data_IF_872115553688
#
_entry.id   IF_872115553688
#
_cell.length_a   1.000
_cell.length_b   1.000
_cell.length_c   1.000
_cell.angle_alpha   90.00
_cell.angle_beta   90.00
_cell.angle_gamma   90.00
#
_symmetry.space_group_name_H-M   'P 1'
#
loop_
_entity.id
_entity.type
_entity.pdbx_description
1 polymer ?
#
# COMPACT_ATOMS: atom_id res chain seq x y z
N UNK A 1 10.26 25.32 -20.71
CA UNK A 1 9.07 24.65 -20.45
C UNK A 1 8.89 24.07 -19.81
N UNK A 2 8.90 24.54 -18.23
CA UNK A 2 9.01 23.62 -17.13
C UNK A 2 7.31 24.91 -16.72
N UNK A 3 6.94 25.80 -17.14
CA UNK A 3 5.58 26.01 -16.97
C UNK A 3 4.12 25.97 -17.34
N UNK A 4 4.04 24.54 -18.17
CA UNK A 4 3.21 24.24 -19.25
C UNK A 4 2.28 22.98 -17.79
N UNK A 5 2.80 22.01 -17.16
CA UNK A 5 2.37 20.78 -16.55
C UNK A 5 2.17 21.53 -15.23
N UNK A 6 2.35 22.17 -14.57
CA UNK A 6 2.23 22.71 -13.17
C UNK A 6 0.54 23.75 -13.40
N UNK A 7 0.44 24.16 -14.52
CA UNK A 7 -0.40 25.31 -14.87
C UNK A 7 -1.93 24.38 -15.04
N UNK A 8 -1.90 22.66 -15.93
CA UNK A 8 -2.76 21.68 -15.73
C UNK A 8 -3.31 21.73 -14.77
N UNK A 9 -2.54 20.77 -14.01
CA UNK A 9 -2.98 20.23 -12.48
C UNK A 9 -4.01 21.33 -11.67
N UNK A 10 -2.95 22.87 -11.57
CA UNK A 10 -4.14 23.60 -10.82
C UNK A 10 -5.29 23.92 -11.31
N UNK A 11 -5.46 23.91 -12.68
CA UNK A 11 -6.95 24.36 -13.41
C UNK A 11 -7.90 23.29 -13.13
N UNK A 12 -7.77 22.46 -13.30
CA UNK A 12 -8.52 20.88 -14.13
C UNK A 12 -8.35 19.84 -12.49
N UNK A 13 -7.36 19.83 -11.80
CA UNK A 13 -7.28 18.82 -10.88
C UNK A 13 -7.55 17.06 -11.18
N UNK A 14 -7.03 16.69 -12.93
CA UNK A 14 -7.26 16.01 -13.19
C UNK A 14 -6.32 14.51 -12.92
N UNK A 15 -7.14 13.60 -12.38
CA UNK A 15 -6.15 12.62 -11.82
C UNK A 15 -5.58 11.72 -13.20
N UNK A 16 -4.22 11.51 -12.63
CA UNK A 16 -2.51 10.96 -13.85
C UNK A 16 -3.54 10.02 -14.83
N UNK A 17 -4.60 9.30 -14.16
CA UNK A 17 -4.88 7.81 -15.07
C UNK A 17 -5.87 7.93 -15.81
N UNK A 18 -6.82 9.61 -15.45
CA UNK A 18 -7.46 10.19 -16.42
C UNK A 18 -6.70 10.72 -17.70
N UNK A 19 -5.58 11.53 -17.05
CA UNK A 19 -4.67 12.28 -18.17
C UNK A 19 -3.94 11.04 -19.04
N UNK A 20 -3.76 9.84 -18.70
CA UNK A 20 -2.97 8.60 -19.52
C UNK A 20 -4.36 8.16 -20.30
N UNK A 21 -5.56 7.99 -19.79
CA UNK A 21 -6.90 7.71 -20.36
C UNK A 21 -6.62 8.42 -21.92
N UNK A 22 -6.88 9.74 -21.89
CA UNK A 22 -7.17 10.96 -22.77
C UNK A 22 -5.80 10.87 -23.86
N UNK A 23 -4.42 10.28 -23.10
CA UNK A 23 -3.01 10.19 -24.26
C UNK A 23 -3.88 9.27 -25.15
N UNK A 24 -3.92 8.22 -24.70
CA UNK A 24 -4.34 6.84 -25.07
C UNK A 24 -5.99 7.12 -26.66
N UNK A 25 -6.70 7.90 -26.00
CA UNK A 25 -7.82 8.20 -26.70
C UNK A 25 -7.68 9.16 -27.83
N UNK A 26 -6.48 10.28 -27.79
CA UNK A 26 -5.73 11.36 -28.50
C UNK A 26 -5.13 10.22 -29.43
N UNK A 27 -4.38 9.52 -28.97
CA UNK A 27 -3.15 8.68 -29.89
C UNK A 27 -4.42 7.59 -30.81
N UNK A 28 -5.25 7.36 -30.73
CA UNK A 28 -6.31 6.35 -31.31
C UNK A 28 -6.98 7.18 -32.71
N UNK A 29 -6.60 8.56 -32.27
CA UNK A 29 -7.70 9.19 -33.47
C UNK A 29 -6.93 9.34 -35.13
N UNK A 30 -5.57 8.81 -34.71
CA UNK A 30 -4.21 8.93 -35.56
C UNK A 30 -3.97 8.13 -36.25
N UNK A 31 -4.00 7.40 -37.67
CA UNK A 31 -3.20 6.44 -38.18
C UNK A 31 -2.30 5.64 -37.39
N UNK A 32 -1.98 4.29 -37.74
CA UNK A 32 -0.99 3.93 -36.89
C UNK A 32 0.53 3.81 -36.88
N UNK A 33 0.82 4.52 -38.36
CA UNK A 33 2.01 4.81 -38.31
C UNK A 33 2.34 6.14 -37.91
N UNK A 34 1.21 7.58 -37.95
CA UNK A 34 1.49 8.59 -37.18
C UNK A 34 1.16 8.64 -35.74
N UNK A 35 0.79 7.51 -35.09
CA UNK A 35 0.50 6.82 -33.56
C UNK A 35 1.86 6.74 -33.07
N UNK A 36 2.99 6.26 -33.82
CA UNK A 36 4.37 5.85 -33.59
C UNK A 36 5.17 6.94 -32.98
N UNK A 37 4.88 7.78 -34.36
CA UNK A 37 5.60 8.80 -34.46
C UNK A 37 5.60 10.29 -33.24
N UNK A 38 3.74 10.52 -33.29
CA UNK A 38 3.37 10.99 -32.48
C UNK A 38 3.61 10.34 -30.58
N UNK A 39 3.85 9.27 -30.42
CA UNK A 39 4.14 8.57 -29.03
C UNK A 39 5.40 9.08 -28.48
N UNK A 40 6.36 8.83 -29.60
CA UNK A 40 7.92 8.93 -29.27
C UNK A 40 8.45 10.61 -29.66
N UNK A 41 7.15 11.45 -29.82
CA UNK A 41 7.33 12.76 -30.09
C UNK A 41 7.77 13.66 -28.50
N UNK A 42 9.10 14.49 -28.76
CA UNK A 42 9.77 14.79 -27.88
C UNK A 42 9.02 16.04 -27.06
N UNK A 43 7.96 16.33 -27.51
CA UNK A 43 7.29 17.15 -26.36
C UNK A 43 5.76 16.62 -25.80
N UNK A 44 5.38 15.36 -26.51
CA UNK A 44 4.43 14.45 -26.49
C UNK A 44 5.34 13.45 -24.61
N UNK A 45 6.47 13.23 -24.78
CA UNK A 45 7.19 12.22 -23.81
C UNK A 45 7.58 13.35 -22.75
N UNK A 46 7.96 15.07 -23.20
CA UNK A 46 8.01 15.53 -21.91
C UNK A 46 7.40 15.55 -20.91
N UNK A 47 6.01 16.16 -21.41
CA UNK A 47 5.08 16.39 -20.77
C UNK A 47 4.24 15.11 -20.29
N UNK A 48 4.08 13.85 -20.47
CA UNK A 48 4.06 12.76 -19.85
C UNK A 48 4.81 12.30 -18.36
N UNK A 49 6.43 12.49 -19.38
CA UNK A 49 7.10 12.63 -17.70
C UNK A 49 6.71 13.38 -16.82
N UNK A 50 6.49 15.16 -17.23
CA UNK A 50 6.38 15.30 -15.98
C UNK A 50 5.03 15.51 -15.26
N UNK A 51 4.42 14.88 -16.24
CA UNK A 51 2.72 14.91 -15.40
C UNK A 51 2.71 13.09 -14.57
N UNK A 52 4.07 12.19 -15.11
CA UNK A 52 4.21 11.41 -14.12
C UNK A 52 4.58 11.84 -13.09
N UNK A 53 5.68 12.73 -13.20
CA UNK A 53 6.78 13.13 -12.09
C UNK A 53 5.92 14.45 -10.83
N UNK A 54 5.30 14.71 -11.43
CA UNK A 54 3.93 15.79 -10.71
C UNK A 54 3.11 14.43 -10.16
N UNK A 55 2.88 13.70 -10.05
CA UNK A 55 2.07 12.27 -9.70
C UNK A 55 2.51 11.62 -8.50
N UNK A 56 3.76 11.17 -8.50
CA UNK A 56 4.89 11.09 -7.81
C UNK A 56 4.71 12.22 -7.14
N UNK A 57 3.69 12.36 -5.98
CA UNK A 57 3.80 12.44 -4.53
C UNK A 57 5.08 11.43 -4.21
N UNK A 58 6.45 12.17 -4.22
CA UNK A 58 7.13 11.79 -2.72
C UNK A 58 6.15 11.87 -1.41
N UNK A 59 6.11 10.36 -1.21
CA UNK A 59 5.69 10.77 0.36
C UNK A 59 7.16 11.00 0.58
N UNK A 60 7.80 11.87 0.77
CA UNK A 60 8.74 12.62 1.95
C UNK A 60 8.33 12.29 2.94
N UNK A 61 8.48 10.89 3.33
CA UNK A 61 8.21 10.36 4.65
C UNK A 61 9.26 11.79 5.76
N UNK A 62 8.82 12.18 6.70
CA UNK A 62 9.44 12.89 7.68
C UNK A 62 10.04 12.22 7.92
N UNK A 63 11.65 12.60 7.99
CA UNK A 63 12.72 10.88 8.36
C UNK A 63 12.38 10.99 9.66
N UNK A 64 11.47 9.58 9.90
CA UNK A 64 10.87 9.19 11.14
C UNK A 64 12.33 8.01 11.73
N UNK A 65 12.53 9.05 12.80
CA UNK A 65 13.73 8.04 14.18
C UNK A 65 12.61 6.81 14.73
N UNK A 66 13.16 5.91 14.43
CA UNK A 66 13.05 4.64 14.22
C UNK A 66 14.10 4.18 15.51
N UNK A 67 14.88 4.80 16.13
CA UNK A 67 15.61 4.30 17.02
C UNK A 67 15.06 4.27 18.59
N UNK A 68 14.09 4.91 19.14
CA UNK A 68 13.19 4.49 20.51
C UNK A 68 12.00 3.48 20.08
N UNK A 69 11.81 2.73 18.93
CA UNK A 69 11.53 1.30 18.78
C UNK A 69 12.20 0.57 18.78
N UNK A 70 13.49 0.50 17.90
CA UNK A 70 14.62 -0.32 18.41
C UNK A 70 15.22 -0.51 19.57
N UNK A 71 15.25 0.82 20.11
CA UNK A 71 15.50 0.69 21.68
C UNK A 71 15.01 0.06 22.53
N UNK A 72 13.69 -0.15 22.59
CA UNK A 72 12.71 -0.57 23.37
C UNK A 72 12.63 -1.96 23.07
N UNK A 73 12.26 -2.47 21.50
CA UNK A 73 12.88 -4.18 21.13
C UNK A 73 13.92 -4.25 22.28
N UNK A 74 15.05 -3.82 21.67
CA UNK A 74 16.53 -4.38 22.72
C UNK A 74 16.01 -4.60 23.87
N UNK A 75 15.62 -3.86 24.83
CA UNK A 75 15.41 -3.56 26.29
C UNK A 75 14.08 -4.56 26.71
N UNK A 76 13.50 -5.64 25.68
CA UNK A 76 12.94 -6.13 26.16
C UNK A 76 13.52 -7.78 26.20
N UNK A 77 15.23 -7.69 25.69
CA UNK A 77 15.77 -8.95 26.10
C UNK A 77 15.38 -9.94 25.92
N UNK A 78 15.74 -11.60 26.44
CA UNK A 78 15.52 -12.70 25.89
C UNK A 78 14.17 -13.19 25.96
N UNK A 79 13.75 -13.80 24.82
CA UNK A 79 12.22 -14.38 24.64
C UNK A 79 11.83 -15.39 25.58
N UNK A 80 13.00 -16.11 26.28
CA UNK A 80 12.24 -17.20 27.25
C UNK A 80 11.73 -16.08 28.59
N UNK A 81 12.49 -14.94 28.87
CA UNK A 81 12.19 -14.25 30.10
C UNK A 81 10.88 -13.20 29.83
N UNK A 82 10.11 -13.01 28.57
CA UNK A 82 9.15 -12.26 28.25
C UNK A 82 8.12 -12.68 28.84
N UNK A 83 7.26 -12.27 29.48
CA UNK A 83 5.37 -12.32 29.17
C UNK A 83 5.13 -12.79 27.96
N UNK A 84 4.48 -13.54 27.90
CA UNK A 84 3.49 -13.85 26.70
C UNK A 84 2.75 -12.44 25.92
N UNK A 85 2.35 -11.57 26.83
CA UNK A 85 1.92 -10.22 26.45
C UNK A 85 3.03 -9.43 25.82
N UNK A 86 4.18 -9.20 26.27
CA UNK A 86 5.48 -8.83 25.50
C UNK A 86 5.78 -9.52 24.20
N UNK A 87 6.07 -10.94 24.43
CA UNK A 87 6.42 -11.71 23.03
C UNK A 87 5.00 -11.01 21.77
N UNK A 88 4.21 -11.54 22.26
CA UNK A 88 2.89 -10.70 21.42
C UNK A 88 3.12 -9.22 20.70
N UNK A 89 3.55 -8.54 21.47
CA UNK A 89 3.93 -7.03 21.24
C UNK A 89 5.46 -6.96 20.42
N UNK A 90 6.51 -7.82 20.45
CA UNK A 90 7.34 -7.84 20.05
C UNK A 90 7.49 -8.44 18.38
N UNK A 91 6.82 -9.06 18.48
CA UNK A 91 5.97 -10.28 17.51
C UNK A 91 5.08 -9.31 16.03
N UNK A 92 4.47 -8.13 17.23
CA UNK A 92 3.33 -7.81 16.17
C UNK A 92 4.00 -6.62 15.60
N UNK A 93 5.01 -5.63 16.52
CA UNK A 93 6.20 -4.87 16.05
C UNK A 93 6.95 -5.40 14.97
N UNK A 94 7.55 -6.58 14.69
CA UNK A 94 8.35 -6.84 13.57
C UNK A 94 7.37 -6.99 12.45
N UNK A 95 6.38 -7.70 12.41
CA UNK A 95 5.83 -8.21 11.59
C UNK A 95 5.08 -7.33 10.30
N UNK A 96 5.03 -5.45 11.49
CA UNK A 96 4.35 -4.18 11.28
C UNK A 96 5.75 -4.10 10.59
N UNK A 97 6.52 -3.59 10.62
CA UNK A 97 7.68 -2.78 10.62
C UNK A 97 8.37 -3.47 9.07
N UNK A 98 8.37 -4.69 9.23
CA UNK A 98 8.88 -5.76 8.07
C UNK A 98 8.37 -6.07 6.79
N UNK A 99 6.51 -5.34 7.05
CA UNK A 99 5.78 -4.62 5.88
C UNK A 99 4.72 -6.24 5.58
N UNK A 100 5.12 -6.97 6.69
CA UNK A 100 4.80 -8.51 6.59
C UNK A 100 3.08 -8.27 6.82
N UNK A 101 2.79 -8.05 7.52
CA UNK A 101 1.23 -7.21 7.48
C UNK A 101 0.86 -5.95 8.12
N UNK A 102 0.02 -5.16 7.92
CA UNK A 102 -0.39 -3.58 8.67
C UNK A 102 -0.75 -4.02 9.85
N UNK A 103 -0.67 -2.96 10.92
CA UNK A 103 -0.89 -3.05 12.16
C UNK A 103 -2.94 -3.07 12.36
N UNK A 104 -3.56 -2.92 11.10
CA UNK A 104 -5.07 -3.54 10.78
C UNK A 104 -5.13 -4.74 10.74
N UNK A 105 -4.44 -5.27 9.83
CA UNK A 105 -5.00 -6.66 9.67
C UNK A 105 -4.00 -7.77 11.02
N UNK A 106 -2.94 -7.19 11.41
CA UNK A 106 -2.64 -7.70 12.24
C UNK A 106 -3.60 -7.91 13.86
N UNK A 107 -4.35 -6.74 14.16
CA UNK A 107 -5.53 -6.64 14.67
C UNK A 107 -6.54 -7.39 14.59
N UNK A 108 -6.61 -7.47 13.40
CA UNK A 108 -7.83 -8.83 12.85
C UNK A 108 -7.58 -10.59 12.39
N UNK A 109 -6.05 -10.77 13.22
CA UNK A 109 -5.89 -12.31 13.10
C UNK A 109 -6.37 -12.87 14.23
N UNK A 110 -6.86 -14.47 13.52
CA UNK A 110 -7.91 -15.00 14.32
C UNK A 110 -7.13 -16.04 15.28
N UNK A 111 -6.56 -15.90 16.15
CA UNK A 111 -5.48 -16.72 17.10
C UNK A 111 -6.08 -18.22 17.09
N UNK A 112 -7.35 -18.60 17.27
CA UNK A 112 -7.67 -20.23 17.09
C UNK A 112 -7.61 -20.20 15.68
N UNK A 113 -8.06 -19.85 14.73
CA UNK A 113 -7.86 -20.22 13.22
C UNK A 113 -6.25 -20.51 12.98
N UNK A 114 -5.19 -19.77 13.33
CA UNK A 114 -3.66 -19.68 12.99
C UNK A 114 -3.29 -20.83 13.71
N UNK A 115 -1.63 -21.05 13.10
CA UNK A 115 -1.17 -22.35 13.04
C UNK A 115 0.18 -22.14 13.05
N UNK A 116 0.91 -22.82 14.11
CA UNK A 116 2.16 -23.11 13.52
C UNK A 116 2.21 -24.13 13.34
N UNK A 117 3.25 -24.57 12.14
CA UNK A 117 3.75 -25.86 11.77
C UNK A 117 4.96 -25.86 12.68
N UNK A 118 5.59 -26.98 12.81
CA UNK A 118 7.36 -27.10 13.15
C UNK A 118 8.05 -27.83 12.22
N UNK A 119 7.52 -28.00 11.33
CA UNK A 119 8.05 -28.98 9.86
C UNK A 119 7.31 -28.49 8.76
N UNK A 120 8.19 -27.94 7.85
CA UNK A 120 8.61 -26.60 8.10
C UNK A 120 8.20 -25.58 9.42
N UNK A 121 9.41 -25.29 10.33
CA UNK A 121 8.93 -23.81 10.77
C UNK A 121 7.73 -23.04 9.85
N UNK A 122 6.82 -22.41 10.66
CA UNK A 122 6.01 -21.86 9.75
C UNK A 122 5.02 -21.57 10.42
N UNK A 123 4.81 -20.33 9.98
CA UNK A 123 3.07 -19.25 10.91
C UNK A 123 2.52 -19.23 10.06
N UNK A 124 1.37 -19.59 10.58
CA UNK A 124 -0.09 -19.04 9.03
C UNK A 124 -0.89 -18.98 10.01
N UNK A 125 -0.89 -17.33 9.84
CA UNK A 125 -1.55 -16.22 10.39
C UNK A 125 -3.30 -16.21 9.43
N UNK A 126 -3.94 -15.90 10.17
CA UNK A 126 -5.37 -16.16 9.45
C UNK A 126 -6.23 -14.68 9.22
N UNK A 127 -6.28 -13.79 8.59
CA UNK A 127 -6.69 -12.51 8.84
C UNK A 127 -8.04 -12.46 8.23
N UNK A 128 -8.71 -12.28 9.34
CA UNK A 128 -10.96 -11.70 9.17
C UNK A 128 -10.62 -10.48 9.01
N UNK A 129 -10.91 -10.20 7.36
CA UNK A 129 -11.42 -9.45 6.89
C UNK A 129 -10.04 -8.16 6.87
N UNK A 130 -9.60 -8.47 5.64
CA UNK A 130 -8.31 -7.72 5.36
C UNK A 130 -8.57 -6.30 4.79
N UNK A 131 -8.07 -5.08 5.08
CA UNK A 131 -8.52 -3.83 5.35
C UNK A 131 -8.42 -4.11 3.53
N UNK A 132 -8.17 -4.41 2.90
CA UNK A 132 -7.76 -4.43 1.12
C UNK A 132 -8.43 -5.43 0.44
N UNK A 133 -8.60 -4.69 -0.34
CA UNK A 133 -9.64 -5.80 -1.24
C UNK A 133 -8.50 -6.45 -2.62
N UNK A 134 -8.75 -7.77 -2.02
CA UNK A 134 -7.72 -8.31 -2.98
C UNK A 134 -8.47 -9.14 -4.49
N UNK A 135 -8.06 -8.54 -5.82
CA UNK A 135 -8.76 -8.62 -6.48
C UNK A 135 -9.93 -8.20 -7.12
N UNK A 136 -9.95 -7.03 -6.44
CA UNK A 136 -11.30 -6.03 -6.92
C UNK A 136 -12.67 -6.99 -6.59
N UNK A 137 -12.64 -8.05 -5.27
CA UNK A 137 -13.89 -9.05 -5.08
C UNK A 137 -14.13 -8.50 -3.69
N UNK A 138 -15.20 -8.38 -3.44
CA UNK A 138 -15.86 -7.57 -2.07
C UNK A 138 -15.21 -8.83 -1.16
N UNK A 139 -15.27 -8.29 0.18
CA UNK A 139 -15.68 -9.42 1.15
C UNK A 139 -16.95 -9.81 1.21
N UNK A 140 -17.17 -11.04 1.30
CA UNK A 140 -18.55 -11.47 1.97
C UNK A 140 -19.31 -10.65 2.57
N UNK A 141 -20.88 -10.42 2.16
CA UNK A 141 -21.16 -8.70 2.98
C UNK A 141 -21.89 -9.25 4.58
N UNK A 142 -21.98 -10.57 4.86
CA UNK A 142 -22.05 -11.12 5.96
C UNK A 142 -20.89 -11.03 6.68
N UNK A 143 -19.58 -11.02 6.23
CA UNK A 143 -18.59 -10.67 6.71
C UNK A 143 -17.84 -9.63 7.86
N UNK A 144 -18.70 -8.57 6.89
CA UNK A 144 -18.16 -7.55 7.13
C UNK A 144 -19.71 -6.84 8.24
N UNK A 145 -20.53 -7.49 7.87
CA UNK A 145 -21.82 -7.31 9.22
C UNK A 145 -20.95 -8.10 10.27
N UNK A 146 -20.57 -8.98 10.21
CA UNK A 146 -20.09 -9.42 11.49
C UNK A 146 -19.12 -8.88 12.31
N UNK A 147 -18.02 -8.16 11.41
CA UNK A 147 -16.74 -7.27 11.82
C UNK A 147 -17.52 -6.13 12.60
N UNK A 148 -18.32 -5.16 11.46
CA UNK A 148 -19.45 -4.21 12.68
C UNK A 148 -19.71 -5.08 13.85
N UNK A 149 -20.18 -5.96 14.23
CA UNK A 149 -20.80 -6.64 15.23
C UNK A 149 -19.90 -6.91 16.49
N UNK A 150 -18.48 -6.99 16.10
CA UNK A 150 -17.40 -7.18 16.98
C UNK A 150 -16.82 -5.99 17.59
N UNK A 151 -17.21 -4.89 16.63
CA UNK A 151 -16.64 -3.45 16.74
C UNK A 151 -17.38 -2.44 17.72
N UNK A 152 -18.55 -3.33 18.43
CA UNK A 152 -19.67 -2.57 19.23
C UNK A 152 -19.50 -2.99 20.55
N UNK A 153 -18.10 -3.81 21.06
CA UNK A 153 -18.17 -3.86 22.40
C UNK A 153 -17.06 -2.75 22.24
#
# INVERSE_FOLDING_TARGET
MIGSVECINKVKKWKLATCLQYKQAILHLYPEHLRRYLADHPYLTALFRGLKDVSLLSYDFPGIDLQPALDFLVALGDNNQLTLLGLTRKLCFLLGTTGFLRPSDLERVDDARSIISHEPLSLKLVVVGPKERRAGRDLDEKFIEELKKLRKC
#
